data_IF_422302173121
#
_entry.id   IF_422302173121
#
_cell.length_a   1.000
_cell.length_b   1.000
_cell.length_c   1.000
_cell.angle_alpha   90.00
_cell.angle_beta   90.00
_cell.angle_gamma   90.00
#
_symmetry.space_group_name_H-M   'P 1'
#
loop_
_entity.id
_entity.type
_entity.pdbx_description
1 polymer ?
#
# COMPACT_ATOMS: atom_id res chain seq x y z
N UNK A 1 -12.27 6.07 26.16
CA UNK A 1 -12.05 5.43 25.18
C UNK A 1 -10.52 6.08 24.31
N UNK A 2 -9.79 4.91 24.59
CA UNK A 2 -8.32 5.56 23.67
C UNK A 2 -8.63 5.88 21.94
N UNK A 3 -7.47 6.97 21.09
CA UNK A 3 -7.69 7.72 20.45
C UNK A 3 -7.50 6.63 19.36
N UNK A 4 -8.24 6.24 17.78
CA UNK A 4 -8.21 5.39 16.78
C UNK A 4 -6.77 5.24 16.55
N UNK A 5 -5.83 6.11 16.48
CA UNK A 5 -4.03 5.87 16.55
C UNK A 5 -3.49 4.72 17.22
N UNK A 6 -4.29 4.42 18.19
CA UNK A 6 -3.59 3.24 19.69
C UNK A 6 -4.07 1.85 18.78
N UNK A 7 -5.43 1.95 18.61
CA UNK A 7 -5.54 0.92 17.80
C UNK A 7 -5.33 0.18 16.43
N UNK A 8 -4.62 1.24 15.76
CA UNK A 8 -3.87 1.06 14.23
C UNK A 8 -2.72 0.61 14.85
N UNK A 9 -1.92 0.65 15.59
CA UNK A 9 -0.53 0.58 16.55
C UNK A 9 -0.69 -1.11 16.82
N UNK A 10 -1.72 -1.21 17.69
CA UNK A 10 -1.82 -2.84 18.18
C UNK A 10 -2.36 -3.56 17.16
N UNK A 11 -2.68 -3.08 15.60
CA UNK A 11 -3.35 -3.65 14.70
C UNK A 11 -2.26 -4.01 13.60
N UNK A 12 -1.39 -3.10 13.29
CA UNK A 12 -0.36 -3.39 12.72
C UNK A 12 0.77 -4.13 13.19
N UNK A 13 0.71 -3.97 14.87
CA UNK A 13 1.55 -4.91 15.94
C UNK A 13 1.10 -6.59 15.36
N UNK A 14 -0.03 -6.71 15.14
CA UNK A 14 -0.24 -8.10 14.89
C UNK A 14 -0.64 -8.77 13.48
N UNK A 15 -0.62 -7.85 12.67
CA UNK A 15 -0.52 -8.72 11.48
C UNK A 15 0.84 -8.35 9.89
N UNK A 16 1.47 -7.18 10.37
CA UNK A 16 2.34 -7.11 9.15
C UNK A 16 3.50 -6.63 9.00
N UNK A 17 3.91 -5.98 10.43
CA UNK A 17 5.43 -4.95 9.75
C UNK A 17 6.05 -4.16 10.99
N UNK A 18 6.91 -4.24 12.04
CA UNK A 18 7.41 -4.20 13.01
C UNK A 18 8.26 -4.10 13.32
N UNK A 19 8.96 -2.60 13.53
CA UNK A 19 10.53 -2.30 13.64
C UNK A 19 10.73 -3.03 14.86
N UNK A 20 12.14 -3.23 15.11
CA UNK A 20 13.64 -3.51 15.90
C UNK A 20 14.74 -2.85 16.01
N UNK A 21 14.63 -2.07 17.37
CA UNK A 21 15.61 -1.43 17.76
C UNK A 21 16.32 -1.85 18.75
N UNK A 22 18.06 -1.96 18.96
CA UNK A 22 18.88 -2.04 19.62
C UNK A 22 19.19 -1.30 20.58
N UNK A 23 18.50 -0.91 21.70
CA UNK A 23 18.95 0.02 22.88
C UNK A 23 20.24 1.18 22.39
N UNK A 24 21.06 1.04 21.34
CA UNK A 24 21.89 1.68 21.02
C UNK A 24 22.13 1.93 19.68
N UNK A 25 22.06 3.32 19.17
CA UNK A 25 21.82 4.44 18.36
C UNK A 25 22.60 4.24 17.14
N UNK A 26 23.28 2.69 16.71
CA UNK A 26 24.03 2.54 16.31
C UNK A 26 23.49 1.58 14.27
N UNK A 27 22.77 1.05 14.87
CA UNK A 27 22.28 0.08 13.62
C UNK A 27 20.33 0.18 13.84
N UNK A 28 19.44 0.49 12.55
CA UNK A 28 18.27 0.38 12.97
C UNK A 28 17.74 -0.33 11.87
N UNK A 29 16.94 -1.15 12.28
CA UNK A 29 16.37 -2.13 11.31
C UNK A 29 14.53 -2.15 11.71
N UNK A 30 14.09 -2.54 9.90
CA UNK A 30 12.83 -3.07 10.40
C UNK A 30 12.54 -4.50 9.57
N UNK A 31 11.74 -5.14 9.80
CA UNK A 31 11.75 -6.44 9.57
C UNK A 31 9.88 -7.00 9.50
N UNK A 32 9.64 -7.60 8.34
CA UNK A 32 8.67 -8.61 8.14
C UNK A 32 8.61 -9.95 9.01
N UNK A 33 7.67 -10.43 9.91
CA UNK A 33 7.94 -11.15 10.37
C UNK A 33 6.27 -11.99 10.80
N UNK A 34 6.71 -13.31 10.84
CA UNK A 34 5.41 -14.23 10.97
C UNK A 34 4.98 -14.63 12.49
N UNK A 35 4.27 -14.14 13.36
CA UNK A 35 3.71 -14.98 14.70
C UNK A 35 3.10 -16.28 14.62
N UNK A 36 2.29 -16.90 13.60
CA UNK A 36 2.39 -18.39 13.35
C UNK A 36 3.75 -19.19 13.27
N UNK A 37 4.82 -18.33 12.89
CA UNK A 37 5.61 -19.05 12.51
C UNK A 37 6.93 -19.24 13.43
N UNK A 38 6.65 -17.94 13.90
CA UNK A 38 7.93 -17.50 14.99
C UNK A 38 8.84 -17.16 13.98
N UNK A 39 9.20 -16.53 12.96
CA UNK A 39 9.88 -16.17 11.61
C UNK A 39 9.91 -15.02 11.18
N UNK A 40 11.04 -14.47 11.05
CA UNK A 40 11.13 -13.69 10.17
C UNK A 40 11.83 -13.70 8.49
N UNK A 41 10.64 -13.23 8.36
CA UNK A 41 10.98 -13.60 6.52
C UNK A 41 11.69 -12.15 5.50
N UNK A 42 12.28 -11.40 6.61
CA UNK A 42 12.88 -9.97 5.68
C UNK A 42 13.18 -9.08 7.11
N UNK A 43 13.86 -8.96 6.90
CA UNK A 43 14.95 -7.86 7.64
C UNK A 43 15.76 -6.52 6.37
N UNK A 44 15.24 -5.13 6.56
CA UNK A 44 15.66 -3.87 6.09
C UNK A 44 16.66 -3.17 6.79
N UNK A 45 18.04 -2.73 6.57
CA UNK A 45 19.17 -2.44 7.45
C UNK A 45 19.26 -0.87 6.91
N UNK A 46 19.23 0.02 7.73
CA UNK A 46 19.35 1.45 7.38
C UNK A 46 20.93 1.73 6.44
N UNK A 47 21.97 0.74 6.90
CA UNK A 47 22.72 0.78 5.44
C UNK A 47 22.43 0.41 3.86
N UNK A 48 21.26 0.29 4.10
CA UNK A 48 20.69 -0.13 2.50
C UNK A 48 20.66 -1.21 2.24
N UNK A 49 21.21 -1.74 2.98
CA UNK A 49 21.43 -3.88 2.83
C UNK A 49 19.69 -4.34 3.21
N UNK A 50 19.82 -5.54 2.32
CA UNK A 50 18.53 -6.29 2.62
C UNK A 50 19.44 -7.92 3.03
N UNK A 51 18.22 -8.37 4.30
CA UNK A 51 18.47 -9.98 4.54
C UNK A 51 17.34 -11.06 3.99
N UNK A 52 17.21 -11.93 3.56
CA UNK A 52 16.54 -12.61 3.29
C UNK A 52 16.15 -13.21 4.55
N UNK A 53 15.51 -13.96 4.80
CA UNK A 53 14.80 -15.00 5.56
C UNK A 53 14.61 -16.55 4.67
N UNK A 54 13.62 -17.48 5.86
CA UNK A 54 13.26 -17.55 7.22
C UNK A 54 15.00 -17.31 7.98
N UNK A 55 14.11 -16.98 9.07
CA UNK A 55 15.50 -16.75 10.33
C UNK A 55 14.31 -16.22 11.74
N UNK A 56 14.95 -16.24 12.13
CA UNK A 56 14.61 -16.56 13.85
C UNK A 56 15.31 -15.00 14.90
N UNK A 57 16.14 -14.76 14.31
CA UNK A 57 16.50 -13.22 14.03
C UNK A 57 15.68 -12.04 14.03
N UNK A 58 15.40 -11.09 14.92
CA UNK A 58 15.19 -9.95 14.82
C UNK A 58 13.72 -10.30 14.16
N UNK A 59 12.95 -10.85 15.32
CA UNK A 59 11.42 -11.16 15.16
C UNK A 59 10.48 -10.63 15.95
N UNK A 60 10.21 -9.70 15.30
CA UNK A 60 9.22 -8.61 15.59
C UNK A 60 7.97 -9.17 16.62
N UNK A 61 7.60 -10.41 16.64
CA UNK A 61 6.75 -10.59 18.02
C UNK A 61 7.37 -11.37 19.25
N UNK A 62 8.69 -11.21 19.08
CA UNK A 62 9.14 -11.55 20.62
C UNK A 62 9.96 -10.38 21.29
N UNK A 63 8.58 -9.99 22.37
CA UNK A 63 8.85 -8.80 23.04
C UNK A 63 9.56 -9.39 24.50
N UNK A 64 10.76 -10.24 24.06
CA UNK A 64 10.99 -10.83 25.44
C UNK A 64 12.60 -10.15 25.76
N UNK A 65 13.67 -9.64 24.34
CA UNK A 65 14.60 -9.78 24.66
C UNK A 65 15.20 -8.67 25.03
N UNK A 66 16.36 -7.71 25.86
CA UNK A 66 16.87 -6.79 25.72
C UNK A 66 16.71 -5.99 24.71
N UNK A 67 16.59 -6.14 23.37
CA UNK A 67 16.75 -5.29 22.23
C UNK A 67 15.08 -4.83 22.29
N UNK A 68 14.08 -5.17 23.61
CA UNK A 68 12.58 -5.10 22.94
C UNK A 68 12.25 -4.17 22.05
N UNK A 69 11.31 -4.18 21.51
CA UNK A 69 10.69 -3.43 20.70
C UNK A 69 10.03 -2.18 21.61
N UNK A 70 10.53 -1.24 21.38
CA UNK A 70 9.84 0.09 21.64
C UNK A 70 8.54 0.26 20.46
N UNK A 71 7.29 0.97 21.51
CA UNK A 71 6.08 1.18 21.09
C UNK A 71 6.67 2.10 19.95
N UNK A 72 6.37 1.67 18.30
CA UNK A 72 6.78 2.52 17.49
C UNK A 72 5.81 2.85 16.90
N UNK A 73 5.45 5.05 17.15
CA UNK A 73 4.73 5.56 15.94
C UNK A 73 4.56 5.11 14.95
N UNK A 74 3.41 4.69 13.98
CA UNK A 74 2.94 4.57 13.06
C UNK A 74 1.89 6.31 12.89
N UNK A 75 2.63 6.28 11.45
CA UNK A 75 2.48 7.57 10.71
C UNK A 75 1.62 7.08 9.62
N UNK A 76 0.72 7.57 9.29
CA UNK A 76 0.03 7.12 7.68
C UNK A 76 -0.10 8.76 6.83
N UNK A 77 0.83 8.52 5.75
CA UNK A 77 0.38 10.02 4.75
C UNK A 77 -0.02 10.02 3.65
N UNK A 78 0.86 10.30 2.71
CA UNK A 78 0.52 10.19 1.14
C UNK A 78 0.90 8.92 0.28
N UNK A 79 0.41 8.08 0.04
CA UNK A 79 0.52 6.70 -0.27
C UNK A 79 1.92 6.31 0.37
N UNK A 80 2.34 6.38 1.79
CA UNK A 80 2.78 5.89 2.56
C UNK A 80 2.56 5.71 4.35
N UNK A 81 3.00 4.64 4.28
CA UNK A 81 3.27 4.80 6.25
C UNK A 81 4.61 5.03 6.52
N UNK A 82 4.97 5.83 7.70
CA UNK A 82 6.22 5.46 8.32
C UNK A 82 6.23 5.20 9.33
N UNK A 83 6.97 4.37 9.99
CA UNK A 83 7.37 3.94 11.38
C UNK A 83 8.30 4.33 11.57
N UNK A 84 8.41 4.86 12.92
CA UNK A 84 10.02 5.48 13.60
C UNK A 84 10.46 6.57 12.32
N UNK A 85 11.75 5.97 12.24
CA UNK A 85 12.90 6.40 11.13
C UNK A 85 12.89 5.90 9.76
N UNK A 86 12.00 4.56 9.65
CA UNK A 86 11.57 4.10 8.70
C UNK A 86 10.39 4.39 7.67
N UNK A 87 10.43 5.25 5.91
CA UNK A 87 9.27 5.06 5.18
C UNK A 87 9.10 3.82 4.39
N UNK A 88 7.50 3.86 4.33
CA UNK A 88 7.64 2.66 2.90
C UNK A 88 6.43 3.62 1.86
N UNK A 89 6.39 3.67 1.04
CA UNK A 89 6.44 4.68 0.10
C UNK A 89 5.87 4.52 -1.36
N UNK A 90 4.90 4.66 -1.82
CA UNK A 90 4.54 4.50 -3.57
C UNK A 90 5.15 5.89 -3.96
N UNK A 91 6.87 5.70 -4.23
CA UNK A 91 6.78 7.00 -5.01
C UNK A 91 7.11 7.48 -6.70
N UNK A 92 6.22 6.40 -6.88
CA UNK A 92 6.01 6.62 -8.40
C UNK A 92 4.94 5.35 -8.74
N UNK A 93 3.86 5.06 -9.18
CA UNK A 93 3.01 4.41 -9.99
C UNK A 93 3.63 3.38 -10.17
N UNK A 94 4.52 3.50 -10.47
CA UNK A 94 5.45 1.79 -10.66
C UNK A 94 6.60 1.38 -9.72
N UNK A 95 6.22 1.81 -8.45
CA UNK A 95 7.73 2.02 -7.80
C UNK A 95 7.34 1.77 -6.21
N UNK A 96 7.46 0.77 -5.13
CA UNK A 96 7.25 1.24 -3.77
C UNK A 96 8.54 1.05 -3.51
N UNK A 97 8.74 1.43 -2.44
CA UNK A 97 9.88 2.20 -1.68
C UNK A 97 9.75 1.75 -0.22
N UNK A 98 11.25 0.86 0.35
CA UNK A 98 11.41 0.60 1.76
C UNK A 98 12.59 1.51 1.68
N UNK A 99 12.39 2.73 3.07
CA UNK A 99 14.01 3.28 2.89
C UNK A 99 13.61 4.01 4.53
N UNK A 100 14.83 4.34 4.87
CA UNK A 100 15.48 4.58 5.83
C UNK A 100 15.52 6.62 6.11
N UNK A 101 15.55 7.04 7.15
CA UNK A 101 15.79 8.45 7.25
C UNK A 101 17.12 8.90 7.27
N UNK A 102 18.29 8.00 6.68
CA UNK A 102 19.40 9.11 6.41
C UNK A 102 19.44 8.61 4.91
N UNK A 103 18.29 8.15 4.36
CA UNK A 103 18.26 8.24 3.00
C UNK A 103 18.34 6.89 2.15
N UNK A 104 19.22 5.99 2.68
CA UNK A 104 19.53 4.74 2.25
C UNK A 104 17.86 4.07 1.83
N UNK A 105 18.36 3.17 0.65
CA UNK A 105 16.92 2.48 0.16
C UNK A 105 16.97 1.13 0.00
N UNK A 106 16.38 0.69 1.53
CA UNK A 106 16.84 -0.73 1.32
C UNK A 106 16.09 -1.77 0.27
N UNK A 107 14.86 -1.42 -0.19
CA UNK A 107 14.30 -2.51 -1.25
C UNK A 107 13.71 -1.16 -2.48
N UNK A 108 13.00 -1.88 -3.27
CA UNK A 108 12.13 -0.38 -4.85
C UNK A 108 11.22 -2.05 -4.95
N UNK A 109 10.21 -2.21 -4.88
CA UNK A 109 9.04 -2.81 -4.99
C UNK A 109 9.02 -2.29 -6.63
N UNK A 110 8.79 -3.07 -7.84
CA UNK A 110 8.43 -2.37 -9.42
C UNK A 110 7.14 -3.15 -9.55
N UNK A 111 6.17 -2.28 -10.59
CA UNK A 111 4.64 -3.42 -11.28
C UNK A 111 5.09 -3.97 -11.81
N UNK A 112 5.90 -4.32 -12.70
CA UNK A 112 6.81 -5.22 -13.62
C UNK A 112 7.21 -6.73 -12.74
N UNK A 113 7.23 -6.00 -11.18
CA UNK A 113 7.62 -8.11 -10.40
C UNK A 113 9.15 -7.85 -10.27
N UNK A 114 9.84 -7.26 -11.02
CA UNK A 114 11.02 -6.78 -10.31
C UNK A 114 11.33 -5.84 -9.44
N UNK A 115 12.76 -6.22 -8.45
CA UNK A 115 12.83 -6.06 -7.38
C UNK A 115 14.06 -5.30 -7.31
N UNK A 116 14.71 -4.29 -7.29
CA UNK A 116 16.07 -3.43 -7.22
C UNK A 116 16.42 -3.22 -5.54
N UNK A 117 17.76 -3.01 -5.24
CA UNK A 117 18.23 -2.21 -4.37
C UNK A 117 18.70 -0.80 -4.42
N UNK A 118 19.01 0.06 -3.48
CA UNK A 118 19.73 1.87 -3.71
C UNK A 118 19.84 2.34 -4.95
N UNK A 119 18.46 2.99 -5.45
CA UNK A 119 18.43 4.12 -5.72
C UNK A 119 18.11 5.42 -6.02
N UNK A 120 18.56 6.32 -5.08
CA UNK A 120 18.33 7.33 -4.44
C UNK A 120 17.29 8.29 -4.91
N UNK A 121 17.11 8.19 -5.97
CA UNK A 121 15.81 9.07 -6.43
C UNK A 121 14.63 8.26 -6.11
N UNK A 122 14.58 7.33 -5.95
CA UNK A 122 13.25 6.34 -5.59
C UNK A 122 13.41 6.02 -3.73
N UNK A 123 14.12 7.08 -3.14
CA UNK A 123 13.86 7.19 -1.13
C UNK A 123 12.46 7.71 -1.15
N UNK A 124 11.93 7.10 -0.26
CA UNK A 124 10.43 8.02 0.26
C UNK A 124 10.92 9.00 1.55
N UNK A 125 12.03 9.70 1.00
CA UNK A 125 12.49 10.37 1.84
C UNK A 125 12.87 11.75 0.70
N UNK A 126 12.57 11.49 -0.55
CA UNK A 126 12.67 12.37 -1.79
C UNK A 126 11.81 14.10 -1.23
N UNK A 127 10.77 13.57 -1.03
CA UNK A 127 10.34 14.84 -0.05
C UNK A 127 9.89 14.66 1.57
N UNK A 128 11.01 15.46 2.13
CA UNK A 128 11.33 15.65 3.57
C UNK A 128 9.78 15.25 4.37
N UNK A 129 8.58 15.47 3.79
CA UNK A 129 7.55 16.19 4.01
C UNK A 129 6.49 14.95 3.50
N UNK A 130 5.57 13.98 4.97
CA UNK A 130 5.28 12.90 4.58
C UNK A 130 3.77 13.15 3.78
N UNK A 131 3.54 14.21 4.20
CA UNK A 131 2.03 14.66 3.85
C UNK A 131 0.77 13.95 4.46
N UNK A 132 -0.11 14.74 4.00
CA UNK A 132 -1.65 14.73 4.34
C UNK A 132 -2.31 13.00 3.79
N UNK A 133 -2.34 12.61 4.88
CA UNK A 133 -3.22 11.08 4.94
C UNK A 133 -3.71 10.64 3.74
N UNK A 134 -2.83 10.23 2.24
CA UNK A 134 -3.79 10.15 1.20
C UNK A 134 -3.81 8.56 0.89
N UNK A 135 -4.55 8.03 0.21
CA UNK A 135 -4.51 6.79 -0.05
C UNK A 135 -3.55 5.89 0.94
N UNK A 136 -3.72 5.56 1.88
CA UNK A 136 -3.01 4.84 2.79
C UNK A 136 -3.79 4.38 3.38
N UNK A 137 -4.27 3.09 4.17
CA UNK A 137 -4.89 2.76 4.70
C UNK A 137 -5.12 1.28 5.17
N UNK A 138 -4.94 0.95 6.68
CA UNK A 138 -5.14 -0.53 6.84
C UNK A 138 -6.28 -1.10 6.95
N UNK A 139 -6.36 -2.13 6.71
CA UNK A 139 -7.61 -3.48 6.68
C UNK A 139 -7.15 -4.79 8.09
N UNK A 140 -8.05 -5.29 8.09
CA UNK A 140 -7.86 -6.79 9.04
C UNK A 140 -6.88 -7.84 7.66
N UNK A 141 -6.78 -7.00 6.54
CA UNK A 141 -6.17 -8.45 5.23
C UNK A 141 -5.05 -7.67 4.90
N UNK A 142 -4.89 -6.60 4.86
CA UNK A 142 -4.26 -5.99 4.02
C UNK A 142 -3.63 -4.49 4.41
N UNK A 143 -2.51 -4.27 4.17
CA UNK A 143 -2.24 -2.26 4.12
C UNK A 143 -1.88 -2.30 2.77
N UNK A 144 -2.55 -0.71 2.43
CA UNK A 144 -2.82 -0.29 0.91
C UNK A 144 -1.93 0.85 1.20
N UNK A 145 -1.05 1.05 -0.41
CA UNK A 145 -0.52 2.65 -0.48
C UNK A 145 -0.62 2.42 -1.68
N UNK A 146 -1.62 3.59 -2.19
CA UNK A 146 -2.05 4.27 -3.18
C UNK A 146 -2.77 2.50 -4.34
N UNK A 147 -1.45 2.37 -5.23
CA UNK A 147 -1.75 1.29 -6.15
C UNK A 147 -1.06 0.34 -5.74
N UNK A 148 -0.57 0.06 -4.38
CA UNK A 148 0.27 -1.26 -4.13
C UNK A 148 -0.54 -1.78 -2.21
N UNK A 149 -0.05 -3.31 -2.72
CA UNK A 149 -0.80 -3.73 -1.31
C UNK A 149 -0.03 -4.88 -0.52
N UNK A 150 0.16 -4.92 0.39
CA UNK A 150 0.62 -5.94 1.33
C UNK A 150 -0.57 -6.49 1.86
N UNK A 151 -0.62 -8.02 1.56
CA UNK A 151 -1.77 -8.91 1.76
C UNK A 151 -1.35 -10.14 2.44
N UNK A 152 -2.08 -10.14 3.64
CA UNK A 152 -1.98 -11.59 3.97
C UNK A 152 -3.01 -12.66 3.66
N UNK A 153 -2.34 -13.75 3.02
CA UNK A 153 -3.40 -14.51 2.08
C UNK A 153 -3.06 -16.19 2.53
N UNK A 154 -3.54 -17.05 3.16
CA UNK A 154 -3.42 -18.45 3.38
C UNK A 154 -1.81 -18.70 3.92
N UNK A 155 -1.55 -18.07 4.77
CA UNK A 155 -0.42 -18.03 5.70
C UNK A 155 1.20 -16.84 5.11
N UNK A 156 1.05 -16.78 3.85
CA UNK A 156 1.86 -16.07 3.25
C UNK A 156 1.65 -14.40 3.16
N UNK A 157 2.44 -13.37 3.22
CA UNK A 157 2.77 -12.46 2.69
C UNK A 157 3.34 -12.23 1.40
N UNK A 158 2.24 -11.43 0.95
CA UNK A 158 2.61 -10.60 -0.68
C UNK A 158 2.35 -9.10 -0.42
N UNK A 159 3.41 -8.27 -1.40
CA UNK A 159 3.42 -7.16 -2.00
C UNK A 159 2.93 -7.31 -3.22
N UNK A 160 1.99 -7.06 -3.08
CA UNK A 160 1.44 -6.70 -5.02
C UNK A 160 1.50 -5.01 -5.40
N UNK A 161 1.24 -4.73 -7.25
CA UNK A 161 1.14 -3.98 -7.33
C UNK A 161 -0.53 -4.20 -7.63
N UNK A 162 -1.69 -3.13 -8.25
CA UNK A 162 -2.99 -3.05 -8.69
C UNK A 162 -2.82 -4.23 -10.10
N UNK A 163 -2.38 -3.94 -10.91
CA UNK A 163 -1.79 -4.68 -12.17
C UNK A 163 -1.73 -6.08 -11.78
N UNK A 164 -1.83 -6.87 -10.91
CA UNK A 164 -2.00 -8.25 -10.47
C UNK A 164 -0.45 -8.46 -10.26
N UNK A 165 1.03 -7.80 -10.52
CA UNK A 165 2.24 -8.34 -10.61
C UNK A 165 2.75 -8.28 -8.98
N UNK A 166 3.32 -9.57 -8.19
CA UNK A 166 3.80 -9.59 -7.16
C UNK A 166 5.06 -9.46 -8.05
N UNK A 167 6.72 -10.04 -7.42
CA UNK A 167 8.04 -10.18 -7.25
C UNK A 167 7.51 -11.54 -8.27
N UNK A 168 8.87 -12.49 -8.35
CA UNK A 168 8.52 -13.40 -9.08
C UNK A 168 8.24 -14.74 -9.17
N UNK A 169 6.63 -14.56 -8.59
CA UNK A 169 5.60 -16.17 -8.02
C UNK A 169 4.02 -14.86 -8.17
N UNK A 170 3.52 -15.14 -9.04
CA UNK A 170 2.26 -14.63 -9.59
C UNK A 170 1.06 -15.34 -8.72
N UNK A 171 1.05 -16.16 -7.84
CA UNK A 171 0.08 -17.04 -6.93
C UNK A 171 -1.02 -16.18 -5.93
N UNK A 172 -0.22 -15.16 -5.44
CA UNK A 172 -1.18 -14.70 -4.17
C UNK A 172 -1.19 -12.92 -4.79
N UNK A 173 -1.96 -12.63 -5.23
CA UNK A 173 -2.43 -11.60 -5.33
C UNK A 173 -2.94 -10.54 -4.54
N UNK A 174 -2.31 -9.85 -3.72
CA UNK A 174 -3.42 -8.74 -2.36
C UNK A 174 -4.73 -8.08 -2.65
N UNK A 175 -4.57 -8.10 -4.30
CA UNK A 175 -5.74 -7.36 -4.92
C UNK A 175 -6.82 -8.21 -4.96
N UNK A 176 -6.83 -9.49 -4.56
CA UNK A 176 -7.90 -10.40 -4.47
C UNK A 176 -8.87 -10.48 -3.21
N UNK A 177 -8.09 -10.02 -2.65
CA UNK A 177 -8.19 -9.25 -0.94
C UNK A 177 -9.78 -8.18 -1.27
N UNK A 178 -11.06 -8.92 -0.19
CA UNK A 178 -11.80 -8.42 0.00
C UNK A 178 -12.05 -7.34 0.88
N UNK A 179 -12.05 -6.09 0.07
CA UNK A 179 -11.79 -5.10 1.12
C UNK A 179 -12.74 -5.14 2.63
N UNK A 180 -12.21 -4.73 3.77
CA UNK A 180 -12.90 -5.01 5.05
C UNK A 180 -13.13 -3.03 5.65
N UNK A 181 -13.48 -3.20 7.19
CA UNK A 181 -13.19 -1.82 7.66
C UNK A 181 -11.71 -1.62 7.89
N UNK A 182 -11.73 -0.14 7.37
CA UNK A 182 -10.56 0.70 7.83
C UNK A 182 -9.71 0.60 9.46
N UNK A 183 -9.04 -0.47 9.43
CA UNK A 183 -8.45 -0.16 10.68
C UNK A 183 -7.58 1.37 11.28
N UNK A 184 -6.98 1.88 10.10
CA UNK A 184 -5.94 2.82 10.35
C UNK A 184 -6.15 3.42 9.07
N UNK A 185 -5.43 4.94 8.87
CA UNK A 185 -5.05 5.63 7.50
C UNK A 185 -6.64 5.79 6.77
N UNK A 186 -6.62 6.22 5.66
CA UNK A 186 -7.81 6.91 5.12
C UNK A 186 -7.89 6.16 3.51
N UNK A 187 -9.19 5.69 3.04
CA UNK A 187 -9.30 6.36 1.37
C UNK A 187 -9.59 7.07 0.99
N UNK A 188 -9.67 8.26 1.56
CA UNK A 188 -9.86 9.64 0.44
C UNK A 188 -8.08 9.18 -0.06
N UNK A 189 -8.50 9.63 -1.36
CA UNK A 189 -7.74 10.07 -3.07
C UNK A 189 -6.96 8.45 -3.60
N UNK A 190 -7.63 7.25 -2.70
CA UNK A 190 -7.75 6.29 -3.67
C UNK A 190 -8.19 6.12 -4.60
N UNK A 191 -7.82 6.19 -5.92
CA UNK A 191 -8.66 6.38 -7.12
C UNK A 191 -9.62 7.56 -7.58
N UNK A 192 -8.80 8.85 -7.93
CA UNK A 192 -9.18 10.57 -8.18
C UNK A 192 -9.51 10.14 -9.23
N UNK A 193 -10.17 9.13 -9.64
CA UNK A 193 -10.78 9.12 -11.46
C UNK A 193 -12.09 8.98 -11.85
N UNK A 194 -12.78 9.65 -10.45
CA UNK A 194 -14.33 9.78 -10.18
C UNK A 194 -14.55 10.63 -8.97
N UNK A 195 -15.94 11.62 -9.35
CA UNK A 195 -16.54 11.83 -8.57
C UNK A 195 -17.49 11.54 -7.95
N UNK A 196 -17.65 10.93 -6.32
CA UNK A 196 -19.27 10.80 -5.95
C UNK A 196 -20.40 11.74 -5.80
N UNK A 197 -21.61 11.11 -6.09
CA UNK A 197 -22.89 11.89 -5.57
C UNK A 197 -23.75 11.18 -5.11
N UNK A 198 -23.52 10.78 -4.24
CA UNK A 198 -24.92 9.50 -3.60
C UNK A 198 -24.32 8.03 -4.04
N UNK A 199 -25.17 7.56 -4.74
CA UNK A 199 -25.78 6.56 -4.94
C UNK A 199 -24.63 6.46 -7.03
N UNK A 200 -24.04 7.51 -7.29
CA UNK A 200 -24.36 8.27 -8.89
C UNK A 200 -22.48 8.27 -8.75
N UNK A 201 -21.51 7.91 -9.86
CA UNK A 201 -20.30 8.19 -9.99
C UNK A 201 -20.13 9.23 -11.07
N UNK A 202 -18.98 9.93 -11.21
CA UNK A 202 -18.95 11.13 -12.63
C UNK A 202 -17.45 9.72 -12.43
N UNK A 203 -17.30 9.67 -13.56
CA UNK A 203 -15.80 9.19 -13.80
C UNK A 203 -15.17 9.22 -14.99
N UNK A 204 -13.68 9.43 -15.11
CA UNK A 204 -12.69 9.48 -16.50
C UNK A 204 -12.52 7.54 -16.67
N UNK A 205 -12.33 7.05 -17.56
CA UNK A 205 -12.17 5.71 -17.56
C UNK A 205 -11.05 5.59 -18.03
N UNK A 206 -10.01 6.59 -18.84
CA UNK A 206 -8.65 6.01 -19.37
C UNK A 206 -7.69 7.07 -19.37
N UNK A 207 -6.85 7.07 -18.78
CA UNK A 207 -5.71 8.03 -19.21
C UNK A 207 -4.56 7.89 -20.01
N UNK A 208 -4.61 6.76 -20.58
CA UNK A 208 -3.59 6.26 -21.80
C UNK A 208 -4.60 5.94 -23.68
N UNK A 209 -5.52 6.11 -23.46
CA UNK A 209 -6.46 5.84 -24.52
C UNK A 209 -5.82 7.06 -25.59
N UNK A 210 -5.85 6.78 -26.90
CA UNK A 210 -6.02 7.72 -27.83
C UNK A 210 -7.65 8.76 -27.73
N UNK A 211 -8.71 8.16 -26.96
CA UNK A 211 -9.53 9.10 -26.44
C UNK A 211 -10.05 8.89 -25.16
N UNK A 212 -10.62 9.90 -24.73
CA UNK A 212 -10.86 10.32 -23.40
C UNK A 212 -12.11 10.08 -23.30
N UNK A 213 -13.06 9.81 -21.98
CA UNK A 213 -14.65 9.62 -21.97
C UNK A 213 -14.84 10.16 -20.26
N UNK A 214 -15.78 10.76 -20.34
CA UNK A 214 -16.51 10.90 -18.85
C UNK A 214 -17.69 10.32 -18.85
N UNK A 215 -17.80 9.35 -17.38
CA UNK A 215 -18.98 8.16 -17.82
C UNK A 215 -19.52 9.21 -16.29
N UNK A 216 -21.29 8.54 -16.88
CA UNK A 216 -22.09 9.54 -15.47
C UNK A 216 -22.88 7.71 -14.96
N UNK A 217 -22.32 7.24 -13.87
CA UNK A 217 -23.11 5.57 -13.54
C UNK A 217 -23.60 5.29 -12.50
N UNK A 218 -25.10 4.90 -12.51
CA UNK A 218 -25.67 4.58 -11.01
C UNK A 218 -24.94 3.30 -10.36
N UNK A 219 -24.86 3.20 -9.06
CA UNK A 219 -24.67 1.57 -8.20
C UNK A 219 -26.14 1.29 -8.41
N UNK A 220 -27.21 1.29 -8.03
CA UNK A 220 -28.33 1.07 -7.60
C UNK A 220 -28.70 0.18 -8.60
N UNK A 221 -28.52 0.36 -9.76
CA UNK A 221 -28.64 -0.35 -11.12
C UNK A 221 -27.83 -0.92 -11.89
N UNK A 222 -26.57 -0.84 -11.46
CA UNK A 222 -25.25 -0.69 -11.81
C UNK A 222 -25.12 -0.40 -13.17
N UNK A 223 -25.85 0.29 -13.82
CA UNK A 223 -26.05 0.73 -14.86
C UNK A 223 -24.94 2.53 -15.47
N UNK A 224 -25.05 2.84 -16.73
CA UNK A 224 -24.29 3.88 -17.14
C UNK A 224 -25.58 4.85 -17.55
N UNK A 225 -25.54 5.95 -17.38
CA UNK A 225 -26.77 7.11 -18.12
C UNK A 225 -26.12 7.31 -19.24
N UNK A 226 -25.00 8.04 -18.96
CA UNK A 226 -23.93 8.56 -19.87
C UNK A 226 -22.69 8.25 -20.12
N UNK A 227 -22.50 8.54 -21.89
CA UNK A 227 -21.34 8.46 -21.91
C UNK A 227 -20.28 9.61 -22.72
N UNK A 228 -19.79 10.54 -22.39
CA UNK A 228 -19.35 11.69 -22.82
C UNK A 228 -18.11 11.29 -23.86
N UNK A 229 -17.71 11.70 -24.88
CA UNK A 229 -16.29 11.66 -25.37
C UNK A 229 -15.91 12.91 -25.82
N UNK A 230 -14.30 12.79 -26.05
CA UNK A 230 -13.76 14.14 -26.16
C UNK A 230 -13.82 14.58 -27.41
N UNK A 231 -14.44 13.88 -28.32
CA UNK A 231 -14.68 14.37 -29.98
C UNK A 231 -15.65 14.98 -29.70
N UNK A 232 -16.67 15.60 -28.73
CA UNK A 232 -17.70 16.24 -28.57
C UNK A 232 -19.04 15.46 -28.87
N UNK A 233 -18.99 14.74 -29.39
CA UNK A 233 -20.08 13.45 -29.10
C UNK A 233 -20.12 12.99 -27.42
N UNK A 234 -21.98 12.12 -27.48
CA UNK A 234 -21.99 11.54 -26.33
C UNK A 234 -22.65 10.16 -26.44
N UNK A 235 -22.42 9.27 -25.72
CA UNK A 235 -23.58 7.81 -25.94
C UNK A 235 -24.66 8.07 -25.10
N UNK A 236 -26.07 8.06 -25.19
CA UNK A 236 -27.43 7.69 -24.27
C UNK A 236 -27.30 6.02 -24.08
N UNK A 237 -27.53 6.07 -22.24
CA UNK A 237 -27.74 5.08 -21.74
C UNK A 237 -29.03 4.37 -22.14
N UNK A 238 -29.54 3.59 -21.06
CA UNK A 238 -28.54 2.09 -20.34
C UNK A 238 -27.70 1.42 -21.15
N UNK A 239 -26.32 1.52 -20.91
CA UNK A 239 -25.16 1.16 -20.93
C UNK A 239 -24.34 0.55 -19.77
N UNK A 240 -24.21 -0.94 -20.53
CA UNK A 240 -23.24 -1.99 -19.20
C UNK A 240 -21.43 -2.10 -19.47
N UNK A 241 -21.38 -1.57 -20.71
CA UNK A 241 -20.02 -1.45 -21.36
C UNK A 241 -18.69 -0.85 -20.56
N UNK A 242 -19.32 0.30 -20.11
CA UNK A 242 -18.63 1.59 -19.52
C UNK A 242 -18.72 1.45 -18.32
N UNK A 243 -18.29 1.50 -17.13
CA UNK A 243 -18.75 1.52 -15.92
C UNK A 243 -18.38 2.00 -14.81
N UNK A 244 -18.76 3.22 -14.34
CA UNK A 244 -17.54 4.17 -13.19
C UNK A 244 -17.38 3.24 -12.13
N UNK A 245 -18.04 2.17 -11.61
CA UNK A 245 -17.27 1.37 -10.91
C UNK A 245 -16.84 0.23 -11.15
N UNK A 246 -16.44 -0.06 -12.23
CA UNK A 246 -15.78 -1.21 -12.97
C UNK A 246 -14.77 -0.17 -13.50
N UNK A 247 -13.84 0.45 -12.81
CA UNK A 247 -12.47 0.95 -13.86
C UNK A 247 -11.29 0.23 -13.45
N UNK A 248 -11.67 -1.09 -13.63
CA UNK A 248 -10.69 -2.18 -13.33
C UNK A 248 -10.38 -2.79 -15.08
N UNK A 249 -11.46 -2.03 -16.23
CA UNK A 249 -11.39 -2.76 -17.82
C UNK A 249 -11.81 -1.65 -18.38
N UNK A 250 -11.00 -1.12 -19.56
CA UNK A 250 -11.41 -0.44 -20.48
C UNK A 250 -10.58 0.41 -21.17
#
# INVERSE_FOLDING_TARGET
>A
MPPPQAYAAEIIQRTMILILQGCYKLLSRLSISSQAHGQTSQVFRDDGTYQPGPSTDFNAFDLSGEHGVAPASIVFGDKAVQIRDWRIRQVHPKLLSVTNENGNVSRIYRSDGTVYDNFEDSSGYINEDLGEPTCAYLTSSFLQLGDWRYGEMGGHLSITHRDGKTGPHSHHNAWTLVDGEVLAGTKEGCHEDYLPIGDWRIARTCETCSFSRLIISSQAHGQTSQVFRNDGTYQPGPQTDFNAFDLTGS
#
